data_IF_513775667002
#
_entry.id   IF_513775667002
#
_cell.length_a   1.000
_cell.length_b   1.000
_cell.length_c   1.000
_cell.angle_alpha   90.00
_cell.angle_beta   90.00
_cell.angle_gamma   90.00
#
_symmetry.space_group_name_H-M   'P 1'
#
loop_
_entity.id
_entity.type
_entity.pdbx_description
1 polymer ?
#
# COMPACT_ATOMS: atom_id res chain seq x y z
N UNK A 1 -7.72 -11.71 10.28
CA UNK A 1 -6.99 -10.26 9.53
C UNK A 1 -6.05 -11.07 8.80
N UNK A 2 -6.97 -10.92 7.41
CA UNK A 2 -5.64 -10.58 6.04
C UNK A 2 -5.43 -9.34 5.62
N UNK A 3 -4.20 -9.50 5.39
CA UNK A 3 -3.47 -8.03 4.52
C UNK A 3 -2.68 -8.46 3.34
N UNK A 4 -3.11 -8.07 1.86
CA UNK A 4 -2.51 -8.26 1.34
C UNK A 4 -1.63 -6.64 0.69
N UNK A 5 -0.24 -6.73 0.16
CA UNK A 5 0.47 -5.72 -0.54
C UNK A 5 0.63 -5.56 -1.72
N UNK A 6 0.02 -4.63 -2.42
CA UNK A 6 0.34 -4.36 -4.39
C UNK A 6 0.89 -3.26 -4.15
N UNK A 7 1.97 -3.17 -4.70
CA UNK A 7 3.20 -2.34 -5.21
C UNK A 7 2.93 -1.97 -7.28
N UNK A 8 1.88 -1.48 -7.27
CA UNK A 8 2.21 -1.08 -8.73
C UNK A 8 3.74 -1.09 -9.41
N UNK A 9 4.80 -0.33 -9.09
CA UNK A 9 5.96 -0.43 -10.04
C UNK A 9 6.69 -1.34 -9.50
N UNK A 10 6.22 -1.91 -8.76
CA UNK A 10 6.92 -3.80 -8.65
C UNK A 10 6.74 -4.32 -10.10
N UNK A 11 6.09 -4.33 -10.68
CA UNK A 11 5.47 -5.10 -12.35
C UNK A 11 5.27 -4.30 -13.11
N UNK A 12 5.46 -3.15 -12.91
CA UNK A 12 5.30 -1.62 -14.00
C UNK A 12 6.33 -0.78 -13.63
N UNK A 13 7.25 -0.87 -14.53
CA UNK A 13 8.42 0.04 -13.78
C UNK A 13 7.86 1.94 -13.80
N UNK A 14 7.08 1.98 -15.13
CA UNK A 14 6.64 3.51 -15.14
C UNK A 14 5.30 3.79 -14.56
N UNK A 15 5.23 3.10 -13.95
CA UNK A 15 3.68 3.18 -12.87
C UNK A 15 3.79 4.94 -12.73
N UNK A 16 2.65 5.77 -13.02
CA UNK A 16 2.05 7.11 -12.77
C UNK A 16 2.16 6.55 -11.05
N UNK A 17 2.13 5.48 -9.89
CA UNK A 17 2.00 5.46 -8.70
C UNK A 17 3.55 5.20 -8.03
N UNK A 18 4.53 5.40 -8.52
CA UNK A 18 6.05 4.98 -8.67
C UNK A 18 6.18 5.79 -7.10
N UNK A 19 6.21 4.82 -6.10
CA UNK A 19 6.59 4.92 -4.48
C UNK A 19 5.38 5.03 -3.77
N UNK A 20 4.37 4.12 -4.50
CA UNK A 20 3.17 3.80 -3.67
C UNK A 20 3.24 2.41 -3.26
N UNK A 21 1.92 1.85 -2.36
CA UNK A 21 1.68 0.97 -2.05
C UNK A 21 0.56 0.75 -1.46
N UNK A 22 -0.62 -0.12 -2.13
CA UNK A 22 -1.97 -0.71 -1.41
C UNK A 22 -1.67 -1.45 -0.40
N UNK A 23 -2.28 -1.52 0.78
CA UNK A 23 -2.97 -2.37 2.08
C UNK A 23 -3.88 -2.96 2.00
N UNK A 24 -4.35 -3.74 1.10
CA UNK A 24 -5.73 -4.12 1.05
C UNK A 24 -6.01 -5.34 2.08
N UNK A 25 -6.85 -4.59 3.13
CA UNK A 25 -7.37 -5.68 4.05
C UNK A 25 -8.12 -6.65 3.60
N UNK A 26 -8.20 -7.58 3.11
CA UNK A 26 -9.24 -8.15 2.22
C UNK A 26 -9.67 -9.13 2.96
N UNK A 27 -9.88 -9.16 4.64
CA UNK A 27 -9.84 -10.07 5.18
C UNK A 27 -10.10 -9.75 6.93
N UNK A 28 -11.62 -8.72 7.33
CA UNK A 28 -11.43 -8.34 8.72
C UNK A 28 -12.32 -9.23 9.59
N UNK A 29 -12.47 -9.59 10.76
CA UNK A 29 -13.35 -10.36 10.90
C UNK A 29 -13.95 -9.60 11.69
N UNK A 30 -13.71 -8.63 12.39
CA UNK A 30 -14.53 -8.01 13.61
C UNK A 30 -14.38 -5.83 12.91
N UNK A 31 -14.52 -6.15 11.78
CA UNK A 31 -14.71 -4.72 10.82
C UNK A 31 -15.08 -4.61 9.56
N UNK A 32 -15.12 -3.75 8.80
CA UNK A 32 -14.72 -3.57 7.48
C UNK A 32 -13.44 -3.63 6.72
N UNK A 33 -13.45 -4.08 5.39
CA UNK A 33 -12.70 -4.48 4.91
C UNK A 33 -11.93 -2.65 4.07
N UNK A 34 -11.15 -2.53 3.47
CA UNK A 34 -10.45 -1.14 3.25
C UNK A 34 -9.42 -1.84 2.51
N UNK A 35 -9.24 -0.86 1.03
CA UNK A 35 -7.97 -0.80 0.56
C UNK A 35 -7.11 0.97 1.32
N UNK A 36 -5.54 0.89 1.70
CA UNK A 36 -5.27 2.07 2.49
C UNK A 36 -3.65 2.02 1.15
N UNK A 37 -3.62 3.22 0.58
CA UNK A 37 -2.89 3.62 0.07
C UNK A 37 -1.68 4.06 0.63
N UNK A 38 -0.34 3.94 0.62
CA UNK A 38 0.81 4.38 1.92
C UNK A 38 1.89 4.37 1.11
N UNK A 39 2.98 5.73 0.95
CA UNK A 39 4.33 5.64 0.64
C UNK A 39 5.07 4.42 0.99
N UNK A 40 5.77 4.09 -0.12
CA UNK A 40 6.32 2.64 -0.29
C UNK A 40 8.02 3.54 0.39
N UNK A 41 8.63 3.30 1.26
CA UNK A 41 10.14 3.92 1.76
C UNK A 41 10.65 2.24 1.89
N UNK A 42 10.53 1.11 1.31
CA UNK A 42 10.90 0.18 1.49
C UNK A 42 12.87 -0.22 1.48
N UNK A 43 13.50 1.09 0.81
CA UNK A 43 14.75 1.25 0.78
C UNK A 43 15.20 1.64 2.60
N UNK A 44 14.35 1.99 3.57
CA UNK A 44 14.12 1.80 4.66
C UNK A 44 13.39 1.26 5.63
N UNK A 45 13.11 -0.14 4.73
CA UNK A 45 12.67 -0.89 5.30
C UNK A 45 11.05 -0.74 6.21
N UNK A 46 10.34 0.54 5.63
CA UNK A 46 9.50 1.14 6.06
C UNK A 46 8.19 1.45 5.06
N UNK A 47 6.93 1.67 5.43
CA UNK A 47 6.14 2.25 4.76
C UNK A 47 5.49 3.75 5.80
N UNK A 48 5.19 4.68 4.94
CA UNK A 48 4.55 5.98 5.44
C UNK A 48 3.27 6.32 4.71
N UNK A 49 2.31 7.43 5.98
CA UNK A 49 1.30 7.78 5.33
C UNK A 49 1.49 9.11 4.31
N UNK A 50 0.72 8.86 3.04
CA UNK A 50 0.64 10.13 2.38
C UNK A 50 0.45 11.02 2.69
N UNK A 51 1.24 12.33 2.03
CA UNK A 51 1.04 13.83 2.87
C UNK A 51 -0.33 14.05 2.61
N UNK A 52 -0.56 14.42 3.73
CA UNK A 52 -2.00 15.63 3.97
C UNK A 52 -1.67 16.74 3.44
N UNK A 53 -2.65 16.91 2.15
CA UNK A 53 -2.26 18.56 2.35
C UNK A 53 -3.25 19.49 2.93
#
# INVERSE_FOLDING_TARGET
MVIMINRPDAYDRDSPRAGEADFILAKHRNGPTRTCTVASTLHLSSFRDLARG
#
